data_IF_520471348230
#
_entry.id   IF_520471348230
#
_cell.length_a   1.000
_cell.length_b   1.000
_cell.length_c   1.000
_cell.angle_alpha   90.00
_cell.angle_beta   90.00
_cell.angle_gamma   90.00
#
_symmetry.space_group_name_H-M   'P 1'
#
loop_
_entity.id
_entity.type
_entity.pdbx_description
1 polymer ?
#
# COMPACT_ATOMS: atom_id res chain seq x y z
N UNK A 1 -4.92 3.00 -13.83
CA UNK A 1 -5.96 4.00 -12.87
C UNK A 1 -6.37 2.90 -11.98
N UNK A 2 -7.83 3.14 -12.37
CA UNK A 2 -9.00 2.47 -11.43
C UNK A 2 -8.79 1.45 -10.18
N UNK A 3 -7.86 0.33 -10.84
CA UNK A 3 -7.92 -0.97 -10.00
C UNK A 3 -6.52 -0.05 -8.67
N UNK A 4 -5.59 0.81 -8.50
CA UNK A 4 -4.85 1.22 -7.68
C UNK A 4 -5.49 2.32 -7.22
N UNK A 5 -6.27 3.01 -7.89
CA UNK A 5 -7.07 4.12 -6.97
C UNK A 5 -8.44 3.29 -6.14
N UNK A 6 -8.89 2.14 -5.86
CA UNK A 6 -9.45 1.50 -5.80
C UNK A 6 -11.22 2.23 -5.86
N UNK A 7 -11.15 2.27 -7.24
CA UNK A 7 -12.53 2.72 -8.25
C UNK A 7 -12.56 1.37 -8.54
N UNK A 8 -13.49 0.49 -7.65
CA UNK A 8 -14.13 -0.74 -8.14
C UNK A 8 -15.18 -0.84 -8.93
N UNK A 9 -15.96 0.29 -9.10
CA UNK A 9 -16.98 0.28 -9.91
C UNK A 9 -16.41 0.45 -11.81
N UNK A 10 -15.51 1.77 -11.43
CA UNK A 10 -15.07 1.65 -12.70
C UNK A 10 -13.64 0.55 -12.95
N UNK A 11 -13.30 0.04 -12.29
CA UNK A 11 -12.61 -1.16 -12.48
C UNK A 11 -13.34 -2.60 -13.53
N UNK A 12 -14.45 -2.87 -12.84
CA UNK A 12 -15.35 -3.90 -13.49
C UNK A 12 -16.13 -2.78 -14.73
N UNK A 13 -16.33 -1.50 -14.66
CA UNK A 13 -17.06 -1.41 -16.32
C UNK A 13 -16.29 -1.33 -17.28
N UNK A 14 -14.82 -1.12 -17.05
CA UNK A 14 -12.94 -0.98 -17.99
C UNK A 14 -13.12 -2.51 -18.51
N UNK A 15 -13.47 -3.58 -17.63
CA UNK A 15 -13.40 -4.90 -17.79
C UNK A 15 -13.88 -5.86 -19.14
N UNK A 16 -13.36 -5.95 -19.67
CA UNK A 16 -14.00 -6.90 -20.83
C UNK A 16 -15.66 -7.93 -20.58
N UNK A 17 -15.86 -8.09 -19.54
CA UNK A 17 -17.20 -8.59 -18.79
C UNK A 17 -17.12 -8.26 -17.36
N UNK A 18 -18.12 -7.07 -17.56
CA UNK A 18 -18.38 -6.57 -16.03
C UNK A 18 -18.76 -7.51 -15.39
N UNK A 19 -20.45 -8.02 -15.71
CA UNK A 19 -20.85 -8.98 -14.94
C UNK A 19 -19.82 -9.93 -14.29
N UNK A 20 -19.17 -10.46 -14.74
CA UNK A 20 -18.35 -11.57 -14.48
C UNK A 20 -17.55 -10.67 -13.39
N UNK A 21 -16.75 -9.75 -13.55
CA UNK A 21 -15.74 -9.26 -12.65
C UNK A 21 -16.09 -8.91 -11.60
N UNK A 22 -17.74 -8.35 -11.33
CA UNK A 22 -18.31 -7.89 -10.13
C UNK A 22 -19.12 -9.31 -9.37
N UNK A 23 -19.20 -10.27 -10.24
CA UNK A 23 -19.43 -11.60 -9.15
C UNK A 23 -18.29 -12.22 -8.95
N UNK A 24 -17.17 -12.30 -9.14
CA UNK A 24 -15.94 -12.64 -8.54
C UNK A 24 -15.81 -11.72 -7.40
N UNK A 25 -15.72 -10.86 -7.27
CA UNK A 25 -15.29 -9.87 -5.80
C UNK A 25 -16.37 -9.63 -5.49
N UNK A 26 -17.67 -9.79 -5.44
CA UNK A 26 -19.07 -9.96 -4.77
C UNK A 26 -19.38 -11.46 -3.79
N UNK A 27 -18.31 -12.24 -4.24
CA UNK A 27 -18.60 -14.01 -3.80
C UNK A 27 -17.90 -13.66 -2.09
N UNK A 28 -17.36 -12.72 -1.65
CA UNK A 28 -15.94 -12.53 -1.01
C UNK A 28 -16.84 -11.51 -0.11
N UNK A 29 -17.07 -10.28 -0.91
CA UNK A 29 -17.09 -9.15 -0.58
C UNK A 29 -18.52 -8.60 -0.77
N UNK A 30 -19.59 -8.52 -0.73
CA UNK A 30 -20.61 -8.78 -1.20
C UNK A 30 -21.65 -6.87 -1.36
N UNK A 31 -21.17 -6.20 0.14
CA UNK A 31 -21.56 -4.95 0.64
C UNK A 31 -21.04 -4.26 -0.15
N UNK A 32 -22.13 -2.96 -0.16
CA UNK A 32 -21.86 -1.90 -1.26
C UNK A 32 -20.60 -1.55 -0.95
N UNK A 33 -20.37 -1.16 0.48
CA UNK A 33 -19.01 -0.22 1.19
C UNK A 33 -18.21 -1.08 0.85
N UNK A 34 -18.09 -2.27 0.24
CA UNK A 34 -16.91 -2.44 -0.26
C UNK A 34 -16.37 -2.42 -1.60
N UNK A 35 -17.33 -1.69 -2.46
CA UNK A 35 -16.82 -1.26 -3.71
C UNK A 35 -16.17 0.20 -3.46
N UNK A 36 -15.99 0.85 -2.05
CA UNK A 36 -15.23 1.99 -2.29
C UNK A 36 -13.50 1.66 -1.18
N UNK A 37 -13.98 0.29 -0.64
CA UNK A 37 -12.93 0.10 0.18
C UNK A 37 -11.58 0.02 -0.57
N UNK A 38 -10.05 0.18 0.22
CA UNK A 38 -8.89 0.47 -0.39
C UNK A 38 -8.12 -0.75 -0.26
N UNK A 39 -9.14 -2.23 -0.51
CA UNK A 39 -8.36 -3.39 -0.45
C UNK A 39 -8.96 -4.22 -0.89
N UNK A 40 -8.39 -5.65 -1.50
CA UNK A 40 -9.12 -6.82 -2.52
C UNK A 40 -9.58 -7.58 -1.19
N UNK A 41 -10.24 -8.84 -1.74
CA UNK A 41 -10.95 -9.70 -0.56
C UNK A 41 -9.19 -10.83 -0.69
N UNK A 42 -7.98 -10.63 -1.22
CA UNK A 42 -7.01 -11.39 -1.40
C UNK A 42 -6.41 -11.15 -0.45
N UNK A 43 -5.81 -9.88 -0.10
CA UNK A 43 -5.29 -9.39 1.00
C UNK A 43 -5.35 -8.92 1.97
N UNK A 44 -6.96 -8.56 1.90
CA UNK A 44 -7.69 -8.21 3.11
C UNK A 44 -7.09 -6.38 3.39
N UNK A 45 -7.71 -6.01 4.83
CA UNK A 45 -7.61 -4.46 5.28
C UNK A 45 -5.74 -4.15 5.25
N UNK A 46 -5.08 -5.32 5.92
CA UNK A 46 -3.83 -5.14 6.64
C UNK A 46 -2.63 -5.12 5.53
N UNK A 47 -2.91 -5.75 4.57
CA UNK A 47 -2.21 -6.32 4.01
C UNK A 47 -1.91 -5.77 2.86
N UNK A 48 -3.17 -4.93 2.10
CA UNK A 48 -3.14 -4.91 0.50
C UNK A 48 -1.89 -4.47 0.17
N UNK A 49 -0.81 -4.39 -0.59
CA UNK A 49 0.16 -4.04 -1.26
C UNK A 49 0.23 -2.58 -1.92
N UNK A 50 -1.25 -2.45 -2.81
CA UNK A 50 -1.41 -1.19 -3.54
C UNK A 50 -1.80 0.14 -2.64
N UNK A 51 -2.28 -0.51 -1.50
CA UNK A 51 -2.74 0.34 -0.19
C UNK A 51 -1.47 1.03 0.50
N UNK A 52 -0.48 0.35 1.15
CA UNK A 52 0.89 -0.05 1.76
C UNK A 52 1.74 0.78 0.82
N UNK A 53 1.91 0.87 -0.32
CA UNK A 53 2.15 1.35 -1.78
C UNK A 53 1.87 2.89 -1.91
N UNK A 54 0.25 3.35 -1.92
CA UNK A 54 0.13 4.51 -1.62
C UNK A 54 0.40 5.06 -0.50
N UNK A 55 0.25 4.52 0.81
CA UNK A 55 0.52 4.93 1.85
C UNK A 55 2.27 5.51 2.13
N UNK A 56 3.02 4.60 1.47
CA UNK A 56 4.66 4.82 1.54
C UNK A 56 4.84 5.85 0.87
N UNK A 57 4.54 6.07 -0.49
CA UNK A 57 4.42 7.39 -1.49
C UNK A 57 3.72 8.32 -1.45
N UNK A 58 2.74 8.32 -0.16
CA UNK A 58 2.18 10.11 0.29
C UNK A 58 2.99 10.36 1.46
N UNK A 59 3.28 9.34 2.17
CA UNK A 59 4.21 9.92 3.41
C UNK A 59 5.72 10.05 2.85
N UNK A 60 6.45 9.46 2.07
CA UNK A 60 7.49 9.41 1.52
C UNK A 60 8.22 10.26 0.36
N UNK A 61 7.11 10.08 -0.55
CA UNK A 61 7.15 10.55 -1.89
C UNK A 61 7.33 12.50 -1.68
N UNK A 62 7.91 12.66 -2.80
CA UNK A 62 8.35 13.93 -3.24
C UNK A 62 6.55 14.36 -3.94
N UNK A 63 6.13 15.22 -3.26
CA UNK A 63 5.03 16.12 -3.92
C UNK A 63 4.55 15.85 -5.16
N UNK A 64 6.12 16.05 -6.28
CA UNK A 64 5.53 16.27 -7.33
C UNK A 64 5.73 14.98 -8.32
N UNK A 65 6.35 13.53 -7.53
CA UNK A 65 6.96 12.81 -8.31
C UNK A 65 8.42 12.54 -8.36
N UNK A 66 9.01 13.93 -8.36
CA UNK A 66 10.19 13.93 -8.61
C UNK A 66 11.34 13.06 -7.17
N UNK A 67 12.41 12.22 -7.38
CA UNK A 67 13.42 11.89 -6.31
C UNK A 67 13.47 12.09 -5.34
N UNK A 68 13.75 12.08 -4.75
CA UNK A 68 14.28 12.30 -3.18
C UNK A 68 15.73 12.77 -3.52
N UNK A 69 15.73 14.52 -2.68
CA UNK A 69 17.34 14.54 -2.84
C UNK A 69 18.16 13.96 -1.89
N UNK A 70 19.62 13.71 -2.95
CA UNK A 70 20.47 13.18 -2.38
C UNK A 70 20.90 13.48 -0.94
N UNK A 71 20.50 14.79 -0.40
CA UNK A 71 20.36 15.02 1.35
C UNK A 71 19.70 14.58 2.12
N UNK A 72 18.50 14.45 1.54
CA UNK A 72 16.84 13.62 2.06
C UNK A 72 17.28 11.99 2.17
N UNK A 73 18.17 11.46 1.61
CA UNK A 73 18.51 10.14 1.44
C UNK A 73 19.54 10.00 2.40
N UNK A 74 20.59 10.92 2.57
CA UNK A 74 21.52 10.90 3.52
C UNK A 74 21.22 11.05 4.96
N UNK A 75 20.14 12.06 4.72
CA UNK A 75 19.29 12.02 5.80
C UNK A 75 18.55 11.16 6.78
N UNK A 76 17.81 10.21 6.45
CA UNK A 76 17.01 9.03 6.10
C UNK A 76 18.18 7.78 6.55
N UNK A 77 19.24 7.62 5.48
CA UNK A 77 20.32 6.43 5.87
C UNK A 77 20.68 6.77 7.68
N UNK A 78 21.48 8.51 7.65
CA UNK A 78 22.07 8.74 8.76
C UNK A 78 21.04 8.15 10.46
N UNK A 79 19.71 8.47 10.40
CA UNK A 79 18.71 8.14 10.74
C UNK A 79 18.81 6.92 11.53
N UNK A 80 18.46 5.67 10.49
CA UNK A 80 18.51 4.84 10.61
C UNK A 80 19.90 3.96 11.06
N UNK A 81 21.02 4.70 10.70
CA UNK A 81 22.12 4.10 11.07
C UNK A 81 21.96 4.33 12.65
N UNK A 82 21.57 5.75 13.12
CA UNK A 82 21.48 5.71 14.74
C UNK A 82 20.64 4.87 15.13
N UNK A 83 19.43 4.55 14.82
CA UNK A 83 18.42 3.19 15.40
C UNK A 83 19.09 1.58 15.28
N UNK A 84 19.80 1.73 14.37
CA UNK A 84 20.31 0.70 14.01
C UNK A 84 21.61 0.13 15.32
N UNK A 85 22.67 1.65 15.69
CA UNK A 85 23.49 1.59 17.15
C UNK A 85 22.69 1.16 18.06
N UNK A 86 21.66 2.56 18.54
CA UNK A 86 20.52 2.06 19.53
C UNK A 86 20.10 0.54 20.00
N UNK A 87 19.83 -0.01 18.95
CA UNK A 87 19.45 -1.20 18.86
C UNK A 87 20.59 -2.05 19.26
N UNK A 88 21.48 -2.05 19.58
CA UNK A 88 22.79 -2.62 20.02
C UNK A 88 23.72 -3.42 18.71
N UNK A 89 23.34 -2.56 17.79
CA UNK A 89 23.67 -3.52 16.27
C UNK A 89 23.67 -4.99 15.91
N UNK A 90 21.80 -5.21 16.26
CA UNK A 90 22.02 -6.26 15.58
C UNK A 90 20.65 -6.02 14.23
N UNK A 91 20.57 -7.16 13.54
CA UNK A 91 19.94 -7.06 12.51
C UNK A 91 18.70 -7.86 12.85
N UNK A 92 18.48 -8.80 13.86
CA UNK A 92 17.26 -9.69 14.51
C UNK A 92 17.11 -8.92 15.67
N UNK A 93 16.12 -8.58 15.62
CA UNK A 93 15.28 -7.58 16.83
C UNK A 93 14.75 -8.99 17.75
N UNK A 94 14.52 -8.90 19.18
CA UNK A 94 13.72 -9.81 19.89
C UNK A 94 12.14 -9.63 19.58
N UNK A 95 11.42 -10.61 18.97
CA UNK A 95 9.94 -10.44 18.57
C UNK A 95 8.92 -9.85 20.02
N UNK A 96 9.34 -10.08 21.04
CA UNK A 96 9.08 -9.32 22.16
C UNK A 96 9.98 -9.04 23.31
N UNK A 97 9.64 -8.37 24.35
CA UNK A 97 10.54 -8.68 25.50
C UNK A 97 10.73 -9.48 26.65
#
# INVERSE_FOLDING_TARGET
QARFDFRWEDQFNLSLDPETARSFHDETLPAEPAKTAHFCSMCGPKFCSMRISRDISERFGAEDGTELSQEAIAAGMMEKSREFAASGNRVYLPLAE
#
